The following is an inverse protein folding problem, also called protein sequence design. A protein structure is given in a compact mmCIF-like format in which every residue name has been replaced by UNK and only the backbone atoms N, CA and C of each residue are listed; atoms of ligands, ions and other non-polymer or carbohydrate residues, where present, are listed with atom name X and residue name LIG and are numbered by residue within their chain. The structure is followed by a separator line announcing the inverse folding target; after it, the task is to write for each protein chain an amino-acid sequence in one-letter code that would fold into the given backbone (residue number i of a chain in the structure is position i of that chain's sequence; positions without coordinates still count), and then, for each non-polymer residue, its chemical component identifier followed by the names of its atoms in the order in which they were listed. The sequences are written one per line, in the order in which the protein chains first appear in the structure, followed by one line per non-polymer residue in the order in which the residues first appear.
data_IF_665338278672
#
_entry.id   IF_665338278672
#
_cell.length_a   1.000
_cell.length_b   1.000
_cell.length_c   1.000
_cell.angle_alpha   90.00
_cell.angle_beta   90.00
_cell.angle_gamma   90.00
#
_symmetry.space_group_name_H-M   'P 1'
#
loop_
_entity.id
_entity.type
_entity.pdbx_description
1 polymer ?
#
# COMPACT_ATOMS: atom_id res chain seq x y z
N UNK A 1 29.23 -3.81 5.84
CA UNK A 1 29.12 -2.51 5.77
C UNK A 1 27.86 -2.12 6.15
N UNK A 2 27.86 -1.38 7.61
CA UNK A 2 27.20 -0.91 8.40
C UNK A 2 27.06 0.23 8.04
N UNK A 3 26.11 1.34 8.16
CA UNK A 3 26.10 2.76 8.01
C UNK A 3 24.67 3.05 7.87
N UNK A 4 23.61 3.46 9.20
CA UNK A 4 22.61 4.72 8.58
C UNK A 4 22.59 5.27 9.88
N UNK A 5 23.41 6.55 9.87
CA UNK A 5 23.18 7.54 11.27
C UNK A 5 22.98 8.73 10.28
N UNK A 6 22.27 9.22 9.89
CA UNK A 6 22.01 10.63 9.86
C UNK A 6 21.24 11.21 11.15
N UNK A 7 22.60 12.03 11.71
CA UNK A 7 22.19 13.41 12.40
C UNK A 7 22.65 14.29 11.59
N UNK A 8 22.21 15.74 11.74
CA UNK A 8 22.43 16.99 11.61
C UNK A 8 21.43 17.95 11.30
N UNK A 9 21.32 18.80 12.64
CA UNK A 9 20.91 19.95 12.84
C UNK A 9 22.05 21.28 12.17
N UNK A 10 20.97 21.81 11.35
CA UNK A 10 21.88 23.70 10.89
C UNK A 10 21.34 23.96 10.36
N UNK A 11 19.98 24.83 10.57
CA UNK A 11 19.74 26.09 10.32
C UNK A 11 19.07 27.14 10.92
N UNK A 12 19.62 27.37 11.32
CA UNK A 12 19.57 29.27 12.21
C UNK A 12 20.29 29.91 11.21
N UNK A 13 19.80 31.15 10.92
CA UNK A 13 19.21 32.03 11.85
C UNK A 13 18.91 32.92 11.09
N UNK A 14 17.89 34.17 11.38
CA UNK A 14 17.79 35.70 11.16
C UNK A 14 16.37 36.28 9.84
N UNK A 15 15.79 37.16 9.96
CA UNK A 15 15.49 37.69 11.21
C UNK A 15 14.57 39.07 10.12
N UNK A 16 13.05 39.03 11.00
CA UNK A 16 12.45 40.84 11.09
C UNK A 16 11.71 40.63 11.88
N UNK A 17 11.55 41.30 12.78
CA UNK A 17 10.58 40.94 13.91
C UNK A 17 10.19 43.11 14.17
N UNK A 18 9.06 42.93 14.90
CA UNK A 18 8.47 44.64 15.02
C UNK A 18 7.67 45.37 13.98
N UNK A 19 6.57 45.60 14.41
CA UNK A 19 5.46 45.60 15.90
C UNK A 19 4.22 46.66 15.36
N UNK A 20 3.00 45.65 15.53
CA UNK A 20 2.39 46.25 15.73
C UNK A 20 1.27 45.57 17.01
N UNK A 21 1.21 45.77 18.16
CA UNK A 21 0.39 44.97 19.35
C UNK A 21 -1.09 45.80 19.66
N UNK A 22 -1.88 44.82 20.38
CA UNK A 22 -2.98 44.34 20.69
C UNK A 22 -3.82 44.83 19.84
N UNK A 23 -4.33 43.22 19.75
CA UNK A 23 -5.75 42.71 19.66
C UNK A 23 -6.00 41.26 20.05
N UNK A 24 -5.30 41.02 21.54
CA UNK A 24 -4.87 39.37 21.26
C UNK A 24 -6.12 39.10 23.03
N UNK A 25 -6.96 38.28 22.52
CA UNK A 25 -7.30 37.28 23.21
C UNK A 25 -8.59 36.38 22.46
N UNK A 26 -8.92 36.57 21.24
CA UNK A 26 -9.32 35.34 21.01
C UNK A 26 -9.25 34.56 19.53
N UNK A 27 -8.22 35.44 18.52
CA UNK A 27 -8.13 34.57 17.34
C UNK A 27 -6.61 33.64 17.91
N UNK A 28 -6.02 33.55 18.84
CA UNK A 28 -4.85 32.70 19.56
C UNK A 28 -5.06 31.24 19.35
N UNK A 29 -6.47 30.93 19.66
CA UNK A 29 -6.68 28.94 19.88
C UNK A 29 -7.31 28.62 18.67
N UNK A 30 -7.96 29.61 17.45
CA UNK A 30 -8.23 28.88 16.22
C UNK A 30 -7.30 29.11 15.30
N UNK A 31 -5.93 29.07 14.89
CA UNK A 31 -4.98 29.15 14.64
C UNK A 31 -4.08 27.57 14.71
N UNK A 32 -3.99 27.61 15.51
CA UNK A 32 -3.40 26.39 16.70
C UNK A 32 -4.35 24.76 16.11
N UNK A 33 -4.87 25.08 16.12
CA UNK A 33 -6.47 23.80 15.72
C UNK A 33 -6.44 24.21 14.11
N UNK A 34 -5.69 24.01 13.35
CA UNK A 34 -5.60 22.92 11.85
C UNK A 34 -5.76 21.68 12.69
N UNK A 35 -7.04 20.98 12.72
CA UNK A 35 -7.53 20.10 13.65
C UNK A 35 -6.86 18.87 13.85
N UNK A 36 -6.48 18.44 14.40
CA UNK A 36 -5.44 16.71 14.62
C UNK A 36 -6.18 15.86 13.44
N UNK A 37 -7.53 15.93 13.62
CA UNK A 37 -8.36 14.96 12.69
C UNK A 37 -8.13 15.29 11.09
N UNK A 38 -8.12 17.11 10.82
CA UNK A 38 -7.75 17.50 9.37
C UNK A 38 -6.32 17.36 9.05
N UNK A 39 -5.34 17.01 9.99
CA UNK A 39 -4.12 16.99 9.73
C UNK A 39 -3.67 15.03 9.35
N UNK A 40 -4.48 14.20 9.70
CA UNK A 40 -4.71 12.85 9.92
C UNK A 40 -5.19 12.59 8.32
N UNK A 41 -6.67 13.39 8.21
CA UNK A 41 -7.11 13.07 6.47
C UNK A 41 -6.21 13.54 5.58
N UNK A 42 -5.19 14.88 5.79
CA UNK A 42 -4.18 15.12 4.87
C UNK A 42 -3.83 13.73 4.51
N UNK A 43 -3.07 13.23 5.49
CA UNK A 43 -1.58 12.19 5.64
C UNK A 43 -2.31 10.84 5.23
N UNK A 44 -3.59 10.40 5.23
CA UNK A 44 -4.40 9.31 4.99
C UNK A 44 -4.44 9.80 3.12
N UNK A 45 -4.93 11.24 2.86
CA UNK A 45 -4.98 11.47 1.49
C UNK A 45 -3.75 11.38 0.49
N UNK A 46 -2.56 12.19 1.33
CA UNK A 46 -1.33 11.49 0.77
C UNK A 46 -0.38 10.31 0.72
N UNK A 47 -1.09 9.64 1.72
CA UNK A 47 -1.24 7.89 1.53
C UNK A 47 -1.51 7.08 0.33
N UNK A 48 -2.73 7.61 0.20
CA UNK A 48 -3.04 7.10 -0.73
C UNK A 48 -3.52 7.83 -2.56
N UNK A 49 -3.12 8.99 -2.69
CA UNK A 49 -2.43 9.63 -4.03
C UNK A 49 -0.56 8.74 -4.17
N UNK A 50 -0.35 8.76 -3.39
CA UNK A 50 1.37 8.01 -3.36
C UNK A 50 1.24 6.32 -3.94
N UNK A 51 -0.26 5.73 -3.35
CA UNK A 51 -0.52 4.50 -3.88
C UNK A 51 -0.96 4.36 -4.95
N UNK A 52 -1.72 5.30 -5.72
CA UNK A 52 -2.45 5.69 -6.84
C UNK A 52 -1.36 5.50 -7.71
N UNK A 53 -0.58 6.41 -7.69
CA UNK A 53 0.74 6.86 -8.66
C UNK A 53 1.49 5.40 -8.79
N UNK A 54 2.28 4.48 -7.33
CA UNK A 54 2.46 3.86 -7.58
C UNK A 54 1.78 2.58 -8.61
N UNK A 55 0.33 2.73 -8.24
CA UNK A 55 -0.66 1.51 -8.95
C UNK A 55 -0.41 2.17 -10.53
N UNK A 56 -0.33 4.04 -10.82
CA UNK A 56 -0.76 3.97 -12.54
C UNK A 56 0.29 3.45 -13.25
N UNK A 57 1.97 3.89 -12.38
CA UNK A 57 3.26 3.23 -13.04
C UNK A 57 3.09 2.03 -13.29
N UNK A 58 2.65 1.10 -12.51
CA UNK A 58 1.95 -0.81 -12.60
C UNK A 58 0.99 -1.03 -13.60
N UNK A 59 -0.07 -0.39 -13.58
CA UNK A 59 -0.77 -0.38 -14.40
C UNK A 59 -0.57 -0.04 -16.16
N UNK A 60 -0.05 1.42 -16.31
CA UNK A 60 0.11 2.09 -17.40
C UNK A 60 1.22 1.88 -18.13
N UNK A 61 2.73 1.10 -17.51
CA UNK A 61 4.00 1.69 -17.47
C UNK A 61 4.11 -0.06 -17.82
N UNK A 62 3.81 -0.94 -17.13
CA UNK A 62 3.99 -1.95 -17.65
C UNK A 62 2.89 -2.76 -17.83
N UNK A 63 2.08 -3.24 -17.56
CA UNK A 63 0.94 -3.85 -17.83
C UNK A 63 -0.14 -3.56 -19.08
N UNK A 64 -0.27 -2.00 -19.19
CA UNK A 64 -1.16 -1.97 -20.62
C UNK A 64 0.52 -1.77 -22.03
N UNK A 65 1.12 -1.81 -21.38
CA UNK A 65 2.55 -2.01 -22.50
C UNK A 65 2.44 -3.09 -22.71
N UNK A 66 2.71 -4.02 -22.26
CA UNK A 66 2.59 -5.63 -22.78
C UNK A 66 1.10 -5.61 -23.29
N UNK A 67 -0.06 -5.40 -22.69
CA UNK A 67 -0.93 -5.77 -23.61
C UNK A 67 -1.21 -5.44 -24.98
N UNK A 68 0.06 -4.25 -25.31
CA UNK A 68 -0.62 -3.45 -26.64
C UNK A 68 0.79 -4.09 -27.22
N UNK A 69 1.95 -4.73 -26.94
CA UNK A 69 3.01 -5.29 -27.52
C UNK A 69 2.02 -6.62 -28.12
N UNK A 70 1.31 -7.18 -27.58
CA UNK A 70 0.46 -8.64 -28.00
C UNK A 70 -0.73 -7.89 -28.88
N UNK A 71 -1.15 -6.85 -29.03
CA UNK A 71 -2.58 -6.92 -29.67
C UNK A 71 -1.69 -6.43 -30.86
N UNK A 72 -0.47 -5.51 -31.26
CA UNK A 72 0.34 -5.38 -32.52
C UNK A 72 1.45 -6.79 -33.01
N UNK A 73 1.21 -7.94 -32.49
CA UNK A 73 1.50 -8.91 -33.34
C UNK A 73 3.31 -9.51 -32.83
N UNK A 74 3.70 -8.12 -31.72
CA UNK A 74 5.28 -8.10 -31.11
C UNK A 74 5.15 -8.91 -29.63
N UNK A 75 4.31 -9.85 -29.29
CA UNK A 75 4.15 -10.52 -28.45
C UNK A 75 5.63 -11.24 -28.00
N UNK A 76 5.85 -10.62 -26.38
CA UNK A 76 6.72 -10.46 -25.81
C UNK A 76 6.11 -11.83 -24.59
N UNK A 77 4.97 -11.34 -24.04
CA UNK A 77 4.51 -12.76 -23.15
C UNK A 77 3.13 -13.27 -23.51
N UNK A 78 2.69 -14.23 -22.70
CA UNK A 78 1.30 -14.53 -23.07
C UNK A 78 0.45 -13.93 -22.32
N UNK A 79 -1.13 -13.42 -22.92
CA UNK A 79 -2.29 -12.97 -21.94
C UNK A 79 -2.08 -13.26 -20.68
N UNK A 80 -2.33 -14.83 -20.50
CA UNK A 80 -2.83 -15.11 -19.54
C UNK A 80 -1.14 -14.60 -18.35
N UNK A 81 -0.41 -14.98 -18.61
CA UNK A 81 0.86 -14.38 -18.19
C UNK A 81 0.84 -12.69 -17.22
N UNK A 82 -0.16 -12.16 -18.06
CA UNK A 82 0.14 -10.75 -18.03
C UNK A 82 -1.29 -10.93 -17.08
N UNK A 83 -2.23 -11.06 -17.38
CA UNK A 83 -3.25 -11.23 -16.45
C UNK A 83 -3.23 -12.19 -14.66
N UNK A 84 -1.86 -13.27 -14.95
CA UNK A 84 -1.40 -13.52 -13.84
C UNK A 84 -0.43 -13.15 -12.89
N UNK A 85 0.46 -12.11 -13.75
CA UNK A 85 1.27 -11.00 -12.88
C UNK A 85 0.65 -9.93 -12.26
N UNK A 86 -0.42 -9.19 -13.20
CA UNK A 86 -1.20 -8.01 -12.32
C UNK A 86 -2.30 -8.16 -11.79
N UNK A 87 -2.92 -9.19 -11.96
CA UNK A 87 -4.13 -9.68 -11.51
C UNK A 87 -5.18 -8.52 -11.41
N UNK A 88 -5.75 -8.02 -10.29
CA UNK A 88 -6.97 -7.07 -10.55
C UNK A 88 -6.28 -5.72 -10.05
N UNK A 89 -4.90 -5.09 -10.35
CA UNK A 89 -4.89 -4.03 -10.01
C UNK A 89 -5.33 -2.70 -10.58
N UNK A 90 -5.48 -3.06 -12.06
CA UNK A 90 -6.51 -1.91 -12.38
C UNK A 90 -7.64 -1.52 -11.45
N UNK A 91 -8.54 -2.56 -10.76
CA UNK A 91 -9.70 -2.61 -10.17
C UNK A 91 -9.09 -1.56 -8.99
N UNK A 92 -8.21 -2.36 -8.32
CA UNK A 92 -7.41 -1.24 -7.62
C UNK A 92 -7.03 0.19 -7.39
N UNK A 93 -7.00 0.35 -8.64
CA UNK A 93 -6.26 2.07 -8.82
C UNK A 93 -7.66 2.75 -9.12
N UNK A 94 -8.33 2.05 -10.08
CA UNK A 94 -9.71 3.26 -10.08
C UNK A 94 -10.55 2.98 -8.42
N UNK A 95 -10.64 1.75 -7.87
CA UNK A 95 -10.89 2.08 -6.20
C UNK A 95 -10.36 3.19 -5.50
N UNK A 96 -8.66 3.39 -5.59
CA UNK A 96 -7.78 4.13 -5.14
C UNK A 96 -8.50 5.93 -5.55
N UNK A 97 -8.58 5.82 -6.67
CA UNK A 97 -8.84 7.22 -7.44
C UNK A 97 -10.11 7.29 -6.56
N UNK A 98 -11.56 7.12 -6.87
CA UNK A 98 -12.49 7.02 -6.36
C UNK A 98 -12.41 7.37 -4.91
N UNK A 99 -11.37 6.86 -4.37
CA UNK A 99 -11.45 7.31 -2.74
C UNK A 99 -10.66 9.33 -2.47
N UNK A 100 -9.62 9.12 -3.43
CA UNK A 100 -9.02 10.29 -3.57
C UNK A 100 -9.89 11.32 -3.88
N UNK A 101 -10.62 10.97 -4.83
CA UNK A 101 -11.37 12.39 -5.09
C UNK A 101 -12.50 12.78 -4.34
N UNK A 102 -13.68 11.50 -3.56
CA UNK A 102 -14.46 11.76 -2.26
C UNK A 102 -13.72 12.48 -1.22
N UNK A 103 -12.33 12.25 -0.91
CA UNK A 103 -11.68 13.12 -0.03
C UNK A 103 -11.72 14.57 0.01
N UNK A 104 -10.78 14.63 -1.48
CA UNK A 104 -10.65 16.20 -1.78
C UNK A 104 -11.71 16.75 -1.57
N UNK A 105 -13.16 16.40 -1.90
CA UNK A 105 -14.09 17.33 -1.96
C UNK A 105 -14.61 17.71 -0.93
N UNK A 106 -14.45 16.45 -0.18
CA UNK A 106 -14.45 17.04 1.73
C UNK A 106 -13.90 17.64 2.34
N UNK A 107 -12.68 17.71 1.69
CA UNK A 107 -11.17 18.44 2.64
C UNK A 107 -11.09 19.89 1.97
N UNK A 108 -12.11 20.17 0.91
CA UNK A 108 -12.29 21.55 0.57
C UNK A 108 -13.04 22.20 0.97
N UNK A 109 -13.93 21.88 1.72
CA UNK A 109 -14.51 22.99 2.58
C UNK A 109 -15.01 22.29 3.99
N UNK A 110 -13.57 22.01 4.86
CA UNK A 110 -13.09 21.39 5.32
C UNK A 110 -13.56 21.72 6.84
N UNK A 111 -14.58 21.30 7.76
CA UNK A 111 -14.89 21.06 9.34
C UNK A 111 -14.76 20.15 9.98
N UNK A 112 -14.88 20.12 11.08
CA UNK A 112 -14.91 18.98 12.52
C UNK A 112 -15.65 18.29 12.43
N UNK A 113 -16.80 18.66 11.90
CA UNK A 113 -18.15 17.96 11.63
C UNK A 113 -18.38 17.10 10.81
N UNK A 114 -17.47 17.50 9.40
CA UNK A 114 -17.91 16.77 8.24
C UNK A 114 -17.70 15.33 8.35
N UNK A 115 -18.44 14.57 7.74
CA UNK A 115 -18.30 13.02 7.85
C UNK A 115 -17.31 12.36 6.71
N UNK A 116 -15.82 12.08 7.12
CA UNK A 116 -14.90 11.68 6.32
C UNK A 116 -14.90 9.99 5.77
N UNK A 117 -15.33 9.23 6.84
CA UNK A 117 -16.03 7.69 7.56
C UNK A 117 -16.14 7.59 6.17
N UNK A 118 -17.71 7.92 5.54
CA UNK A 118 -18.65 7.39 4.97
C UNK A 118 -17.89 7.45 3.23
N UNK A 119 -16.64 8.15 3.05
CA UNK A 119 -16.02 7.88 2.12
C UNK A 119 -14.88 6.53 2.13
N UNK A 120 -14.73 5.98 3.35
CA UNK A 120 -13.99 4.11 3.17
C UNK A 120 -15.72 3.45 3.01
N UNK A 121 -16.54 3.71 2.88
CA UNK A 121 -17.56 3.09 3.00
C UNK A 121 -17.98 2.20 1.94
N UNK A 122 -17.46 2.82 0.49
CA UNK A 122 -17.52 2.80 -0.70
C UNK A 122 -16.49 1.72 -1.07
N UNK A 123 -15.17 1.74 0.17
CA UNK A 123 -14.02 0.67 -0.17
C UNK A 123 -14.31 -0.75 0.60
N UNK A 124 -15.07 -0.48 1.56
CA UNK A 124 -15.04 -1.81 2.35
C UNK A 124 -16.07 -2.74 1.04
N UNK A 125 -16.58 -2.83 0.13
CA UNK A 125 -16.75 -3.61 -0.94
C UNK A 125 -15.89 -4.16 -1.52
N UNK A 126 -14.56 -3.10 -1.74
CA UNK A 126 -13.51 -3.37 -2.19
C UNK A 126 -12.49 -4.23 -1.24
N UNK A 127 -12.26 -5.14 -0.35
CA UNK A 127 -11.96 -5.81 0.26
C UNK A 127 -11.63 -7.25 -0.56
N UNK A 128 -12.96 -7.20 -1.61
CA UNK A 128 -12.77 -8.29 -2.26
C UNK A 128 -11.93 -8.39 -2.93
N UNK A 129 -11.72 -7.39 -3.63
CA UNK A 129 -10.23 -6.99 -4.43
C UNK A 129 -9.28 -6.87 -3.45
N UNK A 130 -8.93 -6.72 -2.32
CA UNK A 130 -7.45 -6.89 -1.94
C UNK A 130 -7.44 -8.30 -1.25
N UNK A 131 -8.24 -9.12 -1.21
CA UNK A 131 -8.05 -9.85 -0.59
C UNK A 131 -7.93 -11.13 -2.00
N UNK A 132 -8.53 -11.03 -2.98
CA UNK A 132 -8.37 -11.73 -4.61
C UNK A 132 -6.57 -11.13 -4.78
N UNK A 133 -6.10 -9.71 -4.46
CA UNK A 133 -4.75 -9.56 -4.93
C UNK A 133 -3.69 -10.64 -4.27
N UNK A 134 -4.29 -10.59 -2.85
CA UNK A 134 -3.48 -11.09 -2.07
C UNK A 134 -3.25 -12.59 -2.21
N UNK A 135 -4.44 -13.08 -2.70
CA UNK A 135 -4.46 -14.65 -2.56
C UNK A 135 -3.68 -14.88 -3.83
N UNK A 136 -3.59 -14.23 -4.90
CA UNK A 136 -3.02 -14.35 -6.33
C UNK A 136 -1.27 -13.64 -6.41
N UNK A 137 -1.17 -12.90 -5.28
CA UNK A 137 0.16 -12.18 -5.28
C UNK A 137 1.59 -12.99 -5.41
N UNK A 138 1.60 -14.38 -5.23
CA UNK A 138 2.66 -15.48 -4.79
C UNK A 138 2.72 -15.82 -6.45
N UNK A 139 1.38 -16.07 -6.75
CA UNK A 139 1.10 -16.73 -8.43
C UNK A 139 1.71 -15.80 -9.11
N UNK A 140 1.76 -14.64 -8.91
CA UNK A 140 2.07 -13.46 -9.37
C UNK A 140 3.37 -13.19 -10.02
N UNK A 141 4.46 -13.31 -8.54
CA UNK A 141 5.67 -13.28 -7.87
C UNK A 141 6.51 -15.04 -9.51
N UNK A 142 5.53 -15.66 -8.58
CA UNK A 142 6.19 -16.99 -9.46
C UNK A 142 6.05 -17.01 -11.05
N UNK A 143 5.18 -16.15 -11.23
CA UNK A 143 4.85 -15.82 -13.33
C UNK A 143 5.73 -14.83 -13.60
N UNK A 144 6.07 -13.85 -12.58
CA UNK A 144 7.07 -12.86 -13.43
C UNK A 144 8.59 -13.31 -12.88
N UNK A 145 8.66 -14.70 -11.98
CA UNK A 145 10.00 -15.12 -12.35
C UNK A 145 10.44 -16.21 -13.52
N UNK A 146 8.88 -16.60 -13.71
CA UNK A 146 9.54 -17.12 -15.22
C UNK A 146 9.69 -16.71 -16.60
N UNK A 147 8.76 -15.45 -16.83
CA UNK A 147 8.88 -14.35 -17.20
C UNK A 147 10.30 -13.23 -17.67
N UNK A 148 11.00 -13.86 -16.42
CA UNK A 148 12.34 -12.90 -16.25
C UNK A 148 13.03 -13.87 -17.13
N UNK A 149 13.17 -14.65 -17.48
CA UNK A 149 13.97 -15.84 -18.09
C UNK A 149 13.76 -15.83 -19.31
N UNK A 150 13.08 -15.33 -20.22
CA UNK A 150 12.60 -14.91 -21.43
C UNK A 150 13.00 -13.09 -21.62
N UNK A 151 14.10 -13.78 -22.76
CA UNK A 151 14.82 -11.90 -23.02
C UNK A 151 14.29 -11.28 -23.40
N UNK A 152 13.58 -11.09 -24.46
CA UNK A 152 12.97 -10.14 -24.67
C UNK A 152 11.81 -9.12 -23.46
N UNK A 153 11.51 -10.09 -22.83
CA UNK A 153 10.75 -9.32 -21.37
C UNK A 153 11.40 -9.19 -20.21
N UNK A 154 12.51 -9.38 -20.10
CA UNK A 154 13.82 -9.30 -19.25
C UNK A 154 14.28 -7.86 -19.99
N UNK A 155 14.97 -7.59 -20.94
CA UNK A 155 14.74 -6.17 -21.41
C UNK A 155 13.87 -5.17 -21.37
N UNK A 156 12.43 -5.62 -21.59
CA UNK A 156 11.44 -4.80 -21.57
C UNK A 156 11.56 -4.16 -20.09
N UNK A 157 11.67 -5.04 -19.05
CA UNK A 157 11.61 -4.96 -18.10
C UNK A 157 12.11 -4.02 -17.46
N UNK A 158 13.63 -4.46 -17.59
CA UNK A 158 14.72 -3.62 -17.23
C UNK A 158 14.52 -1.79 -17.38
N UNK A 159 14.18 -2.10 -19.15
CA UNK A 159 14.20 -0.73 -19.83
C UNK A 159 12.62 0.63 -18.87
N UNK A 160 11.68 -0.19 -18.69
CA UNK A 160 10.81 0.28 -17.57
C UNK A 160 11.16 0.62 -16.05
N UNK A 161 11.62 -0.25 -15.94
CA UNK A 161 12.39 0.14 -14.23
C UNK A 161 13.46 1.36 -14.34
N UNK A 162 14.58 1.50 -14.98
CA UNK A 162 15.26 3.13 -15.50
C UNK A 162 14.31 3.76 -15.36
N UNK A 163 13.37 3.68 -16.88
CA UNK A 163 13.01 4.73 -16.80
C UNK A 163 11.90 5.26 -15.64
N UNK A 164 11.20 4.77 -14.72
CA UNK A 164 10.65 4.79 -13.88
C UNK A 164 10.76 5.05 -12.34
N UNK A 165 12.75 5.16 -12.30
CA UNK A 165 13.17 4.90 -11.19
C UNK A 165 12.70 3.85 -9.97
N UNK A 166 12.15 2.91 -10.23
CA UNK A 166 11.29 2.00 -10.09
C UNK A 166 11.61 0.13 -10.11
N UNK A 167 11.23 -0.74 -9.51
CA UNK A 167 11.17 -1.72 -8.89
C UNK A 167 9.82 -2.79 -9.02
N UNK A 168 9.60 -3.65 -10.31
CA UNK A 168 8.43 -4.35 -10.18
C UNK A 168 7.80 -4.77 -9.27
N UNK A 169 8.71 -5.79 -9.10
CA UNK A 169 8.68 -6.90 -8.00
C UNK A 169 8.01 -5.66 -6.22
N UNK A 170 8.74 -4.71 -6.24
CA UNK A 170 7.91 -3.56 -5.11
C UNK A 170 7.09 -2.70 -5.48
N UNK A 171 6.63 -2.69 -6.73
CA UNK A 171 5.19 -1.91 -7.36
C UNK A 171 3.86 -3.59 -7.26
N UNK A 172 4.33 -4.34 -6.80
CA UNK A 172 3.65 -5.57 -7.02
C UNK A 172 2.89 -5.61 -5.62
N UNK A 173 4.06 -5.54 -4.35
CA UNK A 173 4.01 -5.46 -3.01
C UNK A 173 3.24 -4.12 -2.99
N UNK A 174 3.22 -3.33 -3.31
CA UNK A 174 2.52 -1.81 -2.63
C UNK A 174 0.90 -2.15 -2.35
N UNK A 175 0.21 -2.99 -2.57
CA UNK A 175 -1.32 -2.85 -1.99
C UNK A 175 -1.10 -3.93 -1.29
N UNK A 176 -0.08 -4.89 -0.65
CA UNK A 176 0.14 -5.31 0.39
C UNK A 176 0.10 -4.24 1.42
N UNK A 177 1.17 -3.04 1.33
CA UNK A 177 2.23 -2.58 2.08
C UNK A 177 1.06 -1.10 2.85
N UNK A 178 0.19 -0.95 1.50
CA UNK A 178 -1.17 -0.01 2.07
C UNK A 178 -2.12 -0.92 2.59
N UNK A 179 -2.17 -1.58 2.63
CA UNK A 179 -3.26 -2.13 3.22
C UNK A 179 -2.96 -2.36 5.26
N UNK A 180 -1.26 -2.02 5.54
CA UNK A 180 -0.89 -1.75 6.73
C UNK A 180 -0.68 -0.33 6.88
N UNK A 181 -0.59 0.34 6.02
CA UNK A 181 -0.30 1.89 6.34
C UNK A 181 -1.40 2.24 6.59
N UNK A 182 -3.05 1.78 6.10
CA UNK A 182 -4.57 2.31 5.81
C UNK A 182 -4.53 2.30 7.22
N UNK A 183 -4.36 0.82 8.12
CA UNK A 183 -4.81 0.42 9.15
C UNK A 183 -4.13 1.45 10.25
N UNK A 184 -2.96 1.51 10.00
CA UNK A 184 -2.34 2.63 11.11
C UNK A 184 -3.01 4.02 11.01
N UNK A 185 -3.13 4.55 10.25
CA UNK A 185 -3.72 6.17 9.77
C UNK A 185 -5.14 6.05 9.71
N UNK A 186 -5.99 4.89 9.61
CA UNK A 186 -7.17 4.86 10.01
C UNK A 186 -7.35 4.65 12.13
N UNK A 187 -6.50 3.89 12.41
CA UNK A 187 -6.62 3.79 13.68
C UNK A 187 -6.02 5.20 14.49
N UNK A 188 -4.66 5.92 14.14
CA UNK A 188 -5.01 7.59 14.13
C UNK A 188 -6.18 8.33 13.89
N UNK A 189 -7.03 8.14 12.40
CA UNK A 189 -8.13 8.72 12.96
C UNK A 189 -9.58 8.77 13.59
N UNK A 190 -9.55 7.68 14.05
CA UNK A 190 -10.37 6.53 14.90
C UNK A 190 -9.66 7.67 16.62
N UNK A 191 -8.67 7.54 16.80
CA UNK A 191 -8.32 8.04 18.12
C UNK A 191 -8.54 9.76 18.44
N UNK A 192 -8.23 10.60 17.31
CA UNK A 192 -8.41 11.64 17.23
C UNK A 192 -10.02 12.14 16.86
N UNK A 193 -11.07 11.04 16.49
CA UNK A 193 -12.50 11.51 16.43
C UNK A 193 -13.22 11.07 17.77
N UNK A 194 -13.57 12.55 18.31
CA UNK A 194 -14.75 12.09 19.17
C UNK A 194 -15.61 11.40 19.67
N UNK A 195 -16.01 10.17 20.25
CA UNK A 195 -17.25 9.62 20.35
C UNK A 195 -18.36 9.81 19.99
N UNK A 196 -18.82 10.98 20.43
CA UNK A 196 -19.81 11.66 19.85
C UNK A 196 -19.69 12.26 18.14
N UNK A 197 -18.80 12.37 17.69
CA UNK A 197 -18.69 12.58 16.06
C UNK A 197 -19.51 11.55 15.36
N UNK A 198 -20.23 11.80 14.40
CA UNK A 198 -20.66 10.53 13.81
C UNK A 198 -20.10 10.19 13.05
N UNK A 199 -18.78 10.08 12.89
CA UNK A 199 -17.86 8.83 11.83
C UNK A 199 -17.26 8.23 12.89
N UNK A 200 -17.48 8.18 14.13
CA UNK A 200 -17.03 7.81 15.20
C UNK A 200 -17.43 6.00 15.16
N UNK A 201 -18.39 5.60 15.25
CA UNK A 201 -18.52 4.43 14.55
C UNK A 201 -18.48 3.80 13.34
N UNK A 202 -18.49 4.94 12.05
CA UNK A 202 -18.36 4.07 10.57
C UNK A 202 -16.63 4.11 10.73
N UNK A 203 -15.80 4.62 11.13
CA UNK A 203 -14.32 4.74 11.57
C UNK A 203 -14.30 3.07 12.62
N UNK A 204 -14.31 2.86 13.45
CA UNK A 204 -14.30 1.93 14.21
C UNK A 204 -15.41 0.61 13.60
N UNK A 205 -15.78 0.77 12.56
CA UNK A 205 -16.05 -0.67 11.78
C UNK A 205 -15.05 -0.72 10.55
N UNK A 206 -14.71 0.19 9.98
CA UNK A 206 -13.90 0.29 9.06
C UNK A 206 -12.36 0.06 9.41
N UNK A 207 -12.16 0.51 10.48
CA UNK A 207 -10.74 -0.01 11.44
C UNK A 207 -11.02 -1.99 11.58
N UNK A 208 -11.81 -1.99 12.20
CA UNK A 208 -12.01 -3.58 12.37
C UNK A 208 -11.93 -4.43 11.08
N UNK A 209 -12.40 -3.94 10.46
CA UNK A 209 -12.68 -4.37 9.11
C UNK A 209 -10.82 -4.69 8.65
N UNK A 210 -10.21 -3.33 8.54
CA UNK A 210 -8.63 -3.28 8.00
C UNK A 210 -8.23 -4.67 9.03
N UNK A 211 -8.41 -4.17 10.15
CA UNK A 211 -7.30 -5.33 10.98
C UNK A 211 -7.69 -7.00 10.63
N UNK A 212 -8.82 -7.24 10.51
CA UNK A 212 -9.35 -8.53 10.00
C UNK A 212 -8.66 -8.46 8.53
N UNK A 213 -8.53 -7.74 7.57
CA UNK A 213 -7.60 -7.87 6.19
C UNK A 213 -5.99 -8.07 6.40
N UNK A 214 -5.77 -7.37 7.10
CA UNK A 214 -3.97 -6.70 7.55
C UNK A 214 -3.69 -8.50 8.01
N UNK A 215 -4.65 -9.24 9.53
CA UNK A 215 -4.65 -10.50 9.98
C UNK A 215 -4.45 -11.72 9.39
N UNK A 216 -5.58 -11.29 8.31
CA UNK A 216 -5.62 -12.09 6.85
C UNK A 216 -4.50 -12.80 6.42
N UNK A 217 -3.63 -11.27 6.25
CA UNK A 217 -2.37 -11.39 5.11
C UNK A 217 -1.16 -11.77 6.12
N UNK A 218 -1.39 -11.50 7.07
CA UNK A 218 -0.28 -11.99 8.37
C UNK A 218 -0.36 -13.60 8.53
N UNK A 219 -1.18 -14.03 8.62
CA UNK A 219 -1.96 -15.48 9.42
C UNK A 219 -1.46 -16.19 7.73
N UNK A 220 -1.60 -15.77 6.48
CA UNK A 220 -1.17 -16.97 5.43
C UNK A 220 0.36 -16.94 5.27
N UNK A 221 1.17 -15.44 5.60
CA UNK A 221 2.22 -15.54 5.67
C UNK A 221 2.75 -16.35 6.90
N UNK A 222 2.69 -16.56 8.15
CA UNK A 222 2.96 -17.52 9.04
C UNK A 222 2.62 -18.90 8.50
N UNK A 223 1.39 -19.56 8.58
CA UNK A 223 0.72 -20.78 7.60
C UNK A 223 2.04 -21.01 6.57
N UNK A 224 2.75 -20.36 5.67
CA UNK A 224 3.51 -20.46 4.80
C UNK A 224 4.62 -21.15 5.19
N UNK A 225 5.17 -20.29 6.50
CA UNK A 225 6.94 -20.47 6.73
C UNK A 225 6.31 -21.73 7.92
N UNK A 226 5.30 -22.06 8.65
CA UNK A 226 5.39 -22.56 9.41
C UNK A 226 5.59 -24.17 8.17
N UNK A 227 5.19 -24.10 7.33
CA UNK A 227 4.93 -25.26 5.99
C UNK A 227 6.49 -25.63 5.69
N UNK A 228 7.17 -24.49 5.69
CA UNK A 228 8.45 -24.51 5.27
C UNK A 228 9.47 -25.34 6.17
N UNK A 229 9.35 -24.77 7.37
CA UNK A 229 9.80 -25.44 8.65
C UNK A 229 9.57 -26.77 8.58
N UNK A 230 8.32 -27.12 8.78
CA UNK A 230 7.73 -28.80 8.61
C UNK A 230 8.13 -29.58 7.81
N UNK A 231 8.65 -28.89 6.49
CA UNK A 231 8.99 -29.50 5.44
C UNK A 231 10.84 -29.81 5.68
N UNK A 232 11.05 -28.75 5.86
CA UNK A 232 12.57 -29.00 6.74
C UNK A 232 13.14 -29.96 7.63
N UNK A 233 12.08 -30.05 8.58
CA UNK A 233 12.12 -31.02 9.51
C UNK A 233 12.35 -32.52 8.89
N UNK A 234 10.49 -32.52 8.00
CA UNK A 234 10.97 -34.08 7.55
C UNK A 234 11.76 -34.48 6.62
N UNK A 235 12.48 -33.62 6.08
CA UNK A 235 13.75 -33.83 5.22
C UNK A 235 14.90 -34.41 5.81
N UNK A 236 15.31 -33.69 6.95
CA UNK A 236 16.05 -34.08 8.09
C UNK A 236 15.42 -35.38 8.90
N UNK A 237 14.59 -35.48 9.26
CA UNK A 237 14.29 -37.15 9.87
C UNK A 237 14.80 -37.69 8.59
N UNK A 238 14.26 -37.92 7.63
CA UNK A 238 14.31 -38.79 6.23
C UNK A 238 15.92 -39.10 6.05
N UNK A 239 16.86 -37.61 6.30
CA UNK A 239 17.99 -37.83 6.20
C UNK A 239 18.46 -38.85 7.08
N UNK A 240 18.19 -38.41 8.24
CA UNK A 240 18.99 -39.29 9.79
C UNK A 240 17.96 -40.41 9.33
N UNK A 241 17.22 -41.14 9.18
CA UNK A 241 17.02 -42.57 9.37
C UNK A 241 17.78 -43.32 7.98
N UNK A 242 18.39 -42.47 7.00
CA UNK A 242 19.09 -43.01 5.71
C UNK A 242 20.38 -43.73 6.27
N UNK A 243 20.51 -42.56 6.53
CA UNK A 243 22.21 -42.86 7.76
C UNK A 243 22.44 -43.62 8.71
N UNK A 244 21.40 -44.13 9.60
CA UNK A 244 21.46 -44.91 10.44
C UNK A 244 20.98 -46.45 9.95
N UNK A 245 20.67 -46.48 8.66
CA UNK A 245 20.11 -48.05 8.36
C UNK A 245 21.21 -48.25 7.07
N UNK A 246 22.45 -47.76 6.98
CA UNK A 246 23.98 -48.25 6.44
C UNK A 246 24.73 -48.89 7.10
N UNK A 247 24.45 -49.09 8.59
CA UNK A 247 25.69 -49.24 9.56
C UNK A 247 25.13 -51.04 9.75
N UNK A 248 25.35 -51.76 8.79
CA UNK A 248 25.10 -53.28 9.21
C UNK A 248 26.34 -53.96 8.23
#
# INVERSE_FOLDING_TARGET
MNCFSLSNSDFESSSYESLSSEANSETEFEDTITSTRLRVCKKILKSERDYANSLDILVRQFQNQLEKKNSNQNQIVRSQQIKAIFSNSKKLLSSSVELIHTMEYKLLVWNNDIEIGDSFISQKSNIKLYSQYFSQYENALYELAKCEKNKPFSEFYKSQERKFSTNLRDLLKTPILEAFIKKDLISELFQCTKSKHKDHKILSQYLNFLEELVGTIQNKKQQKLNQIENKQQSILENIQKRFVGKVV
#
